data_IF_937288861007
#
_entry.id   IF_937288861007
#
_cell.length_a   1.000
_cell.length_b   1.000
_cell.length_c   1.000
_cell.angle_alpha   90.00
_cell.angle_beta   90.00
_cell.angle_gamma   90.00
#
_symmetry.space_group_name_H-M   'P 1'
#
loop_
_entity.id
_entity.type
_entity.pdbx_description
1 polymer ?
#
# COMPACT_ATOMS: atom_id res chain seq x y z
N UNK A 1 5.74 17.10 -3.76
CA UNK A 1 6.79 17.46 -4.08
C UNK A 1 7.53 18.35 -6.28
N UNK A 2 7.54 19.67 -6.31
CA UNK A 2 7.08 20.27 -7.12
C UNK A 2 8.76 20.73 -8.00
N UNK A 3 9.15 20.20 -9.33
CA UNK A 3 10.42 19.78 -9.76
C UNK A 3 10.17 21.52 -10.78
N UNK A 4 10.69 22.58 -10.28
CA UNK A 4 11.03 23.86 -11.52
C UNK A 4 12.42 23.32 -12.36
N UNK A 5 12.55 24.09 -13.32
CA UNK A 5 13.02 23.97 -14.73
C UNK A 5 14.09 24.38 -14.33
N UNK A 6 15.43 24.42 -13.40
CA UNK A 6 16.49 24.78 -13.10
C UNK A 6 16.94 23.12 -12.37
N UNK A 7 16.06 22.41 -12.47
CA UNK A 7 16.35 20.99 -11.80
C UNK A 7 15.91 21.03 -10.52
N UNK A 8 15.56 21.85 -9.66
CA UNK A 8 15.41 22.21 -7.83
C UNK A 8 14.62 21.40 -7.87
N UNK A 9 14.31 20.47 -6.74
CA UNK A 9 12.89 20.13 -6.01
C UNK A 9 12.32 20.84 -5.13
N UNK A 10 11.12 21.29 -4.56
CA UNK A 10 10.25 21.58 -3.61
C UNK A 10 9.44 21.40 -2.96
N UNK A 11 9.63 21.16 -1.67
CA UNK A 11 8.60 20.14 -1.16
C UNK A 11 7.61 20.45 -0.38
N UNK A 12 6.28 20.31 -0.61
CA UNK A 12 4.81 20.99 0.03
C UNK A 12 4.54 22.21 -1.14
N UNK A 13 5.02 22.12 -2.09
CA UNK A 13 4.66 23.69 -3.20
C UNK A 13 4.42 22.55 -4.58
N UNK A 14 3.13 23.38 -5.44
CA UNK A 14 2.50 22.74 -6.33
C UNK A 14 2.89 23.63 -7.87
N UNK A 15 2.27 23.30 -8.76
CA UNK A 15 2.66 24.65 -10.02
C UNK A 15 1.88 25.91 -9.61
N UNK A 16 0.88 26.11 -8.97
CA UNK A 16 0.74 27.42 -8.73
C UNK A 16 1.91 27.89 -7.85
N UNK A 17 2.64 27.54 -6.76
CA UNK A 17 3.64 28.03 -6.52
C UNK A 17 4.61 28.44 -7.10
N UNK A 18 4.97 28.11 -8.32
CA UNK A 18 6.24 27.87 -8.89
C UNK A 18 5.79 27.65 -9.99
N UNK A 19 6.17 28.95 -10.62
CA UNK A 19 5.80 29.82 -12.29
C UNK A 19 6.14 28.84 -13.07
N UNK A 20 7.51 28.01 -12.91
CA UNK A 20 8.24 27.50 -14.35
C UNK A 20 8.78 25.87 -13.68
N UNK A 21 7.42 25.76 -13.02
CA UNK A 21 7.21 23.81 -12.74
C UNK A 21 7.22 23.16 -13.70
N UNK A 22 7.72 22.09 -14.14
CA UNK A 22 8.13 21.39 -14.92
C UNK A 22 7.36 20.23 -14.67
N UNK A 23 7.09 19.67 -13.73
CA UNK A 23 6.99 18.44 -12.99
C UNK A 23 6.41 18.83 -11.34
N UNK A 24 4.88 18.05 -11.33
CA UNK A 24 4.15 17.93 -9.67
C UNK A 24 4.18 16.82 -9.52
N UNK A 25 4.51 16.05 -8.14
CA UNK A 25 3.73 14.61 -7.82
C UNK A 25 3.18 15.22 -6.47
N UNK A 26 2.16 14.90 -6.24
CA UNK A 26 1.42 14.57 -4.30
C UNK A 26 2.10 12.81 -3.94
N UNK A 27 2.83 12.99 -2.87
CA UNK A 27 2.63 11.62 -2.32
C UNK A 27 1.89 11.62 -0.87
N UNK A 28 1.30 10.36 -0.53
CA UNK A 28 0.88 9.80 0.83
C UNK A 28 0.97 8.74 0.80
N UNK A 29 1.21 8.36 2.37
CA UNK A 29 1.80 7.45 2.54
C UNK A 29 0.80 6.81 3.99
N UNK A 30 0.42 5.34 3.66
CA UNK A 30 -0.35 5.18 5.06
C UNK A 30 0.18 3.88 5.49
N UNK A 31 0.71 3.27 7.03
CA UNK A 31 0.71 2.12 7.85
C UNK A 31 -0.89 1.69 8.63
N UNK A 32 -1.02 0.18 8.20
CA UNK A 32 -1.48 -0.63 8.65
C UNK A 32 -0.74 -1.88 9.70
N UNK A 33 -0.58 -1.46 11.41
CA UNK A 33 0.04 -2.64 11.84
C UNK A 33 -0.79 -3.31 12.86
N UNK A 34 -1.30 -4.95 12.58
CA UNK A 34 -1.97 -5.84 13.36
C UNK A 34 -1.05 -6.08 14.51
N UNK A 35 -1.28 -5.81 15.99
CA UNK A 35 -0.63 -6.39 17.15
C UNK A 35 -1.90 -7.36 17.71
N UNK A 36 -2.00 -8.87 17.57
CA UNK A 36 -2.94 -9.50 17.74
C UNK A 36 -2.70 -10.10 19.61
N UNK A 37 -3.77 -9.69 20.27
CA UNK A 37 -3.94 -10.40 21.11
C UNK A 37 -5.06 -11.41 21.24
N UNK A 38 -6.07 -11.21 20.83
CA UNK A 38 -6.98 -12.43 20.18
C UNK A 38 -6.97 -12.99 19.10
N UNK A 39 -7.06 -13.76 18.18
CA UNK A 39 -7.73 -14.36 17.18
C UNK A 39 -8.79 -14.17 16.25
N UNK A 40 -9.84 -14.27 17.62
CA UNK A 40 -11.08 -14.15 17.19
C UNK A 40 -11.85 -12.89 17.18
N UNK A 41 -10.95 -11.30 17.07
CA UNK A 41 -11.32 -9.69 16.85
C UNK A 41 -11.60 -9.78 15.33
N UNK A 42 -12.20 -9.43 15.05
CA UNK A 42 -12.50 -9.29 13.62
C UNK A 42 -12.52 -7.80 12.84
N UNK A 43 -12.39 -6.70 14.05
CA UNK A 43 -11.85 -5.58 13.48
C UNK A 43 -10.97 -5.39 12.50
N UNK A 44 -9.81 -5.89 12.67
CA UNK A 44 -8.86 -6.11 11.67
C UNK A 44 -9.18 -6.30 10.47
N UNK A 45 -10.05 -6.90 9.98
CA UNK A 45 -10.87 -7.76 8.90
C UNK A 45 -12.04 -6.23 8.47
N UNK A 46 -11.78 -5.36 9.20
CA UNK A 46 -13.00 -4.35 8.68
C UNK A 46 -11.94 -3.53 7.57
N UNK A 47 -12.51 -2.53 6.58
CA UNK A 47 -12.11 -0.98 6.40
C UNK A 47 -11.79 -0.11 7.50
N UNK A 48 -10.76 0.39 7.36
CA UNK A 48 -10.29 1.55 8.24
C UNK A 48 -10.40 3.64 7.77
N UNK A 49 -11.13 3.24 6.31
CA UNK A 49 -11.70 4.52 5.62
C UNK A 49 -10.08 5.11 5.03
N UNK A 50 -9.47 4.60 4.92
CA UNK A 50 -8.20 4.85 4.31
C UNK A 50 -8.23 4.52 2.91
N UNK A 51 -7.73 5.79 2.24
CA UNK A 51 -8.25 6.22 0.64
C UNK A 51 -7.19 5.30 -0.21
N UNK A 52 -6.19 4.28 -0.06
CA UNK A 52 -5.88 3.06 -0.48
C UNK A 52 -5.36 2.34 0.86
N UNK A 53 -6.25 1.05 0.98
CA UNK A 53 -6.12 0.12 1.96
C UNK A 53 -5.77 -1.00 2.19
N UNK A 54 -5.02 -1.99 2.56
CA UNK A 54 -4.74 -3.49 2.41
C UNK A 54 -5.90 -4.18 3.44
N UNK A 55 -6.79 -4.58 3.25
CA UNK A 55 -7.39 -5.45 4.44
C UNK A 55 -7.42 -6.66 4.37
N UNK A 56 -6.82 -7.66 5.11
CA UNK A 56 -7.00 -9.00 5.63
C UNK A 56 -8.49 -9.77 5.58
N UNK A 57 -8.51 -10.65 4.65
CA UNK A 57 -10.03 -11.04 4.78
C UNK A 57 -10.29 -12.22 5.59
N UNK A 58 -9.26 -12.48 6.89
CA UNK A 58 -8.87 -13.12 8.05
C UNK A 58 -8.43 -12.26 9.17
N UNK A 59 -8.36 -13.06 10.65
CA UNK A 59 -7.22 -11.73 11.20
C UNK A 59 -5.91 -12.76 11.24
N UNK A 60 -5.06 -11.83 11.04
CA UNK A 60 -3.57 -12.13 10.72
C UNK A 60 -3.06 -13.37 11.61
N UNK A 61 -3.39 -13.30 12.87
CA UNK A 61 -3.25 -14.38 14.08
C UNK A 61 -3.79 -15.86 13.85
N UNK A 62 -4.67 -15.85 12.68
CA UNK A 62 -5.21 -16.99 12.07
C UNK A 62 -4.15 -17.94 11.03
N UNK A 63 -3.74 -16.92 10.14
CA UNK A 63 -1.89 -17.33 9.02
C UNK A 63 -1.42 -18.03 9.55
N UNK A 64 -1.11 -18.85 8.90
CA UNK A 64 0.32 -19.53 8.77
C UNK A 64 1.19 -19.96 7.77
N UNK A 65 2.68 -20.48 8.06
CA UNK A 65 3.19 -20.58 7.27
C UNK A 65 3.31 -21.70 6.08
N UNK A 66 3.54 -21.47 5.29
CA UNK A 66 2.95 -22.53 3.71
C UNK A 66 1.26 -22.69 3.55
N UNK A 67 0.37 -21.74 4.15
CA UNK A 67 -0.90 -21.93 4.00
C UNK A 67 -1.03 -20.48 3.42
N UNK A 68 -1.66 -20.82 2.22
CA UNK A 68 -2.39 -19.38 1.44
C UNK A 68 -3.29 -18.71 2.62
N UNK A 69 -3.13 -17.02 2.32
CA UNK A 69 -4.19 -16.39 2.88
C UNK A 69 -4.76 -15.32 1.91
N UNK A 70 -5.94 -14.73 2.02
CA UNK A 70 -6.32 -13.84 1.09
C UNK A 70 -5.92 -12.02 1.95
N UNK A 71 -5.89 -11.23 0.86
CA UNK A 71 -6.12 -9.46 1.41
C UNK A 71 -7.18 -9.10 0.58
N UNK A 72 -7.61 -7.88 0.54
CA UNK A 72 -8.27 -7.24 -0.18
C UNK A 72 -7.89 -5.68 -0.33
N UNK A 73 -7.76 -5.15 -1.82
CA UNK A 73 -7.03 -3.93 -2.06
C UNK A 73 -7.93 -3.18 -2.42
N UNK A 74 -8.25 -2.03 -1.31
CA UNK A 74 -9.40 -0.72 -1.27
C UNK A 74 -8.52 0.19 -1.90
N UNK A 75 -9.28 0.82 -2.67
CA UNK A 75 -9.33 1.89 -3.16
C UNK A 75 -10.57 3.09 -3.13
N UNK A 76 -10.37 4.43 -1.80
CA UNK A 76 -11.27 4.74 -1.89
C UNK A 76 -12.81 4.11 -1.78
N UNK A 77 -12.23 2.87 -0.44
CA UNK A 77 -13.70 1.81 -0.34
C UNK A 77 -14.10 1.20 -1.13
N UNK A 78 -13.79 1.37 -3.01
CA UNK A 78 -13.75 -0.15 -3.30
C UNK A 78 -12.84 -0.63 -4.04
N UNK A 79 -12.90 -1.81 -4.15
CA UNK A 79 -12.16 -2.70 -4.98
C UNK A 79 -11.61 -2.54 -6.05
N UNK A 80 -9.55 -2.52 -5.61
CA UNK A 80 -9.00 -2.34 -6.41
C UNK A 80 -8.27 -3.57 -7.21
N UNK A 81 -8.83 -3.85 -8.75
CA UNK A 81 -8.23 -4.57 -9.83
C UNK A 81 -7.18 -4.37 -9.98
N UNK A 82 -6.33 -5.18 -10.15
CA UNK A 82 -4.68 -5.22 -11.27
C UNK A 82 -3.69 -4.59 -10.24
N UNK A 83 -4.31 -4.49 -8.98
CA UNK A 83 -3.03 -3.73 -7.76
C UNK A 83 -2.07 -4.74 -7.64
N UNK A 84 -0.81 -3.73 -7.94
CA UNK A 84 0.56 -4.86 -7.45
C UNK A 84 0.41 -4.83 -5.85
N UNK A 85 0.91 -5.92 -4.75
CA UNK A 85 1.10 -5.99 -3.74
C UNK A 85 2.72 -6.65 -4.04
N UNK A 86 3.69 -5.96 -3.31
CA UNK A 86 4.30 -6.51 -2.94
C UNK A 86 4.55 -7.30 -1.16
N UNK A 87 5.01 -8.29 -0.84
CA UNK A 87 5.97 -8.68 0.53
C UNK A 87 6.68 -8.99 0.39
N UNK A 88 7.11 -8.66 2.05
CA UNK A 88 8.56 -8.86 2.28
C UNK A 88 8.04 -9.34 4.21
N UNK A 89 9.37 -9.88 4.87
CA UNK A 89 9.44 -10.47 6.03
C UNK A 89 10.88 -9.79 6.77
N UNK A 90 10.80 -9.77 7.90
CA UNK A 90 12.72 -9.16 8.73
C UNK A 90 13.21 -10.59 8.40
N UNK A 91 14.32 -9.69 8.62
CA UNK A 91 15.68 -10.97 7.80
C UNK A 91 15.43 -10.83 6.26
N UNK A 92 14.46 -10.59 5.31
CA UNK A 92 14.70 -11.05 4.06
C UNK A 92 15.87 -9.74 3.29
N UNK A 93 16.07 -9.99 2.20
CA UNK A 93 16.86 -9.03 1.33
C UNK A 93 16.45 -7.40 1.29
N UNK A 94 17.37 -6.58 1.73
CA UNK A 94 16.92 -5.13 1.41
C UNK A 94 16.86 -5.13 -0.49
N UNK A 95 15.81 -4.03 0.05
CA UNK A 95 15.07 -3.44 -1.35
C UNK A 95 14.40 -4.77 -2.59
N UNK A 96 14.44 -5.92 -2.09
CA UNK A 96 13.68 -7.09 -2.52
C UNK A 96 12.14 -7.77 -1.85
N UNK A 97 11.62 -8.05 -2.66
CA UNK A 97 10.21 -8.72 -2.24
C UNK A 97 10.23 -10.32 -2.60
N UNK A 98 9.89 -10.93 -1.39
CA UNK A 98 9.93 -12.29 -1.18
C UNK A 98 8.33 -12.70 -1.62
N UNK A 99 7.33 -11.75 -2.06
CA UNK A 99 6.12 -12.15 -2.50
C UNK A 99 6.28 -10.79 -3.94
N UNK A 100 5.19 -11.48 -5.03
CA UNK A 100 4.57 -10.27 -5.61
C UNK A 100 3.40 -10.99 -6.46
N UNK A 101 2.46 -10.37 -6.56
CA UNK A 101 1.45 -10.46 -7.58
C UNK A 101 0.49 -9.18 -7.40
N UNK A 102 -0.91 -9.65 -8.10
CA UNK A 102 -1.71 -8.56 -8.50
C UNK A 102 -3.23 -9.13 -8.04
N UNK A 103 -4.04 -8.06 -7.96
CA UNK A 103 -5.28 -8.16 -7.49
C UNK A 103 -6.53 -9.06 -8.93
N UNK A 104 -7.03 -9.68 -8.27
CA UNK A 104 -7.94 -9.91 -8.95
C UNK A 104 -9.48 -8.70 -9.46
N UNK A 105 -10.37 -9.01 -10.37
CA UNK A 105 -11.41 -8.14 -10.39
C UNK A 105 -11.64 -7.68 -9.66
N UNK A 106 -12.40 -8.47 -8.04
CA UNK A 106 -13.10 -8.27 -7.11
C UNK A 106 -12.17 -7.12 -6.27
N UNK A 107 -10.80 -7.19 -6.32
CA UNK A 107 -9.68 -6.52 -5.56
C UNK A 107 -9.03 -7.58 -4.53
N UNK A 108 -9.24 -8.52 -5.07
CA UNK A 108 -8.50 -10.06 -3.89
C UNK A 108 -7.04 -10.36 -4.61
N UNK A 109 -6.34 -10.69 -3.55
CA UNK A 109 -5.10 -11.55 -3.76
C UNK A 109 -4.65 -12.70 -2.82
N UNK A 110 -4.69 -13.80 -3.34
CA UNK A 110 -4.26 -14.61 -2.31
C UNK A 110 -2.50 -14.56 -1.83
N UNK A 111 -1.85 -14.72 -0.40
CA UNK A 111 -0.72 -14.51 -0.61
C UNK A 111 -0.38 -16.28 0.13
N UNK A 112 0.60 -16.47 -0.36
CA UNK A 112 1.58 -17.67 0.13
C UNK A 112 2.65 -17.23 0.76
N UNK A 113 2.91 -17.47 2.32
CA UNK A 113 4.11 -16.62 3.23
C UNK A 113 4.52 -18.44 3.72
N UNK A 114 5.85 -18.20 2.76
CA UNK A 114 6.74 -19.39 3.21
C UNK A 114 8.00 -19.32 4.26
N UNK A 115 8.24 -18.08 4.97
CA UNK A 115 8.49 -18.29 5.93
C UNK A 115 8.09 -17.48 7.48
N UNK A 116 7.89 -18.08 8.86
CA UNK A 116 7.48 -17.17 9.83
C UNK A 116 8.70 -15.90 10.40
N UNK A 117 7.53 -14.94 11.56
CA UNK A 117 7.92 -13.68 11.53
C UNK A 117 7.48 -12.81 11.18
N UNK A 118 7.67 -11.40 11.19
CA UNK A 118 7.22 -10.16 10.46
C UNK A 118 7.29 -9.59 9.89
N UNK A 119 5.90 -9.91 8.79
CA UNK A 119 5.89 -9.77 7.57
C UNK A 119 5.08 -8.16 7.21
N UNK A 120 5.40 -7.45 6.32
CA UNK A 120 5.15 -6.52 5.27
C UNK A 120 4.33 -6.90 4.22
N UNK A 121 3.53 -6.28 3.83
CA UNK A 121 2.77 -6.16 2.60
C UNK A 121 2.55 -5.08 1.97
N UNK A 122 3.08 -4.07 1.26
CA UNK A 122 2.86 -3.07 0.39
C UNK A 122 2.06 -2.96 -0.91
N UNK A 123 1.20 -1.85 -1.36
CA UNK A 123 0.68 -1.51 -2.39
C UNK A 123 0.93 -0.25 -2.59
N UNK A 124 1.37 0.01 -3.87
CA UNK A 124 1.44 1.70 -4.30
C UNK A 124 0.20 1.59 -5.51
N UNK A 125 -0.43 2.87 -5.43
CA UNK A 125 -1.20 2.92 -6.47
C UNK A 125 -1.04 4.61 -7.38
N UNK A 126 -0.31 4.79 -8.50
CA UNK A 126 -0.06 6.00 -9.15
C UNK A 126 -1.16 6.15 -9.91
N UNK A 127 -1.92 7.62 -10.00
CA UNK A 127 -2.79 7.91 -10.59
C UNK A 127 -2.03 9.65 -11.33
N UNK A 128 -3.08 10.25 -11.90
CA UNK A 128 -2.89 11.10 -12.43
C UNK A 128 -4.27 12.37 -11.51
N UNK A 129 -3.00 13.60 -10.89
CA UNK A 129 -3.81 14.52 -10.44
C UNK A 129 -5.17 14.76 -11.00
N UNK A 130 -6.10 14.85 -9.81
CA UNK A 130 -7.62 15.55 -10.57
C UNK A 130 -7.36 16.64 -11.07
N UNK A 131 -6.80 17.78 -10.67
CA UNK A 131 -6.51 18.70 -11.38
C UNK A 131 -5.14 18.92 -12.21
N UNK A 132 -4.76 18.68 -13.10
CA UNK A 132 -3.61 18.91 -13.73
C UNK A 132 -2.94 20.11 -13.68
N UNK A 133 -3.80 21.43 -13.77
CA UNK A 133 -3.11 22.45 -13.15
C UNK A 133 -2.19 22.78 -12.27
N UNK A 134 -2.88 22.18 -10.67
CA UNK A 134 -2.10 22.53 -9.33
C UNK A 134 -1.01 20.96 -9.28
N UNK A 135 -1.30 20.11 -10.11
CA UNK A 135 -0.33 18.50 -10.15
C UNK A 135 -0.09 17.81 -11.52
N UNK A 136 0.58 17.33 -11.41
CA UNK A 136 0.59 16.12 -12.45
C UNK A 136 0.06 14.93 -12.14
N UNK A 137 1.14 14.55 -11.01
CA UNK A 137 0.37 12.79 -10.40
C UNK A 137 0.15 13.29 -9.15
N UNK A 138 -0.71 12.02 -8.85
CA UNK A 138 -0.25 11.38 -7.10
C UNK A 138 0.05 9.75 -6.64
N UNK A 139 0.42 9.90 -5.92
CA UNK A 139 0.60 8.30 -5.27
C UNK A 139 0.83 8.30 -4.47
N UNK A 140 -0.67 6.99 -3.90
CA UNK A 140 -0.75 6.34 -2.82
C UNK A 140 -0.07 5.75 -2.46
N UNK A 141 0.63 5.39 -1.36
CA UNK A 141 1.15 4.22 -1.09
C UNK A 141 0.60 3.54 0.74
N UNK A 142 -0.33 2.08 0.68
CA UNK A 142 -0.27 1.65 1.65
C UNK A 142 -0.03 0.05 2.33
N UNK A 143 0.61 0.12 3.54
CA UNK A 143 1.26 -0.86 4.44
C UNK A 143 0.14 -1.59 5.34
N UNK A 144 0.47 -2.71 5.02
CA UNK A 144 -0.04 -3.89 6.42
C UNK A 144 1.14 -4.61 7.10
N UNK A 145 1.27 -4.55 8.18
CA UNK A 145 2.31 -5.11 9.30
C UNK A 145 1.91 -6.08 9.99
N UNK A 146 1.97 -7.54 10.18
CA UNK A 146 1.72 -7.85 11.15
C UNK A 146 2.58 -9.49 10.97
N UNK A 147 2.56 -10.41 12.13
CA UNK A 147 3.17 -11.35 12.48
C UNK A 147 2.70 -12.71 11.92
N UNK A 148 3.45 -13.52 11.60
CA UNK A 148 3.04 -14.74 11.10
C UNK A 148 3.95 -15.95 12.13
N UNK A 149 3.37 -16.43 12.60
CA UNK A 149 3.69 -18.09 13.37
C UNK A 149 3.89 -19.07 12.77
#
# INVERSE_FOLDING_TARGET
WTKASDGTWHMGKTKEDIKDAKYCKKASMSAKGVINKNAKDSSVTKPSNQRLEIVPLDNPANFKVGVPFKVKILFEGKPLENATLDGTFDGFLKEKSAFHGQTEPDGTIEVLALKPGKWLLQTVHKMPFADSKICDDETIAATLAFELK
#
